data_IF_789044117299
#
_entry.id   IF_789044117299
#
_cell.length_a   1.000
_cell.length_b   1.000
_cell.length_c   1.000
_cell.angle_alpha   90.00
_cell.angle_beta   90.00
_cell.angle_gamma   90.00
#
_symmetry.space_group_name_H-M   'P 1'
#
loop_
_entity.id
_entity.type
_entity.pdbx_description
1 polymer ?
#
# COMPACT_ATOMS: atom_id res chain seq x y z
N UNK A 1 -10.61 15.51 12.02
CA UNK A 1 -10.12 17.02 11.30
C UNK A 1 -9.06 17.45 12.07
N UNK A 2 -9.51 18.31 13.31
CA UNK A 2 -8.35 19.09 14.17
C UNK A 2 -7.13 18.23 14.62
N UNK A 3 -7.36 17.14 15.00
CA UNK A 3 -6.50 16.46 15.43
C UNK A 3 -5.87 15.84 14.65
N UNK A 4 -6.06 15.40 13.53
CA UNK A 4 -5.28 14.96 12.16
C UNK A 4 -3.97 16.34 11.76
N UNK A 5 -4.87 17.30 11.83
CA UNK A 5 -3.99 18.69 11.20
C UNK A 5 -3.02 18.72 12.50
N UNK A 6 -3.33 18.91 13.43
CA UNK A 6 -2.32 18.90 14.87
C UNK A 6 -0.94 18.01 14.36
N UNK A 7 -1.62 16.71 14.48
CA UNK A 7 -0.68 15.42 14.17
C UNK A 7 0.31 15.66 13.51
N UNK A 8 -0.38 15.68 11.61
CA UNK A 8 0.68 16.18 10.60
C UNK A 8 1.46 17.19 10.38
N UNK A 9 1.37 18.57 11.48
CA UNK A 9 1.92 19.21 10.89
C UNK A 9 2.67 19.82 12.38
N UNK A 10 2.11 19.39 14.14
CA UNK A 10 2.83 19.48 15.12
C UNK A 10 3.65 18.33 15.55
N UNK A 11 3.24 17.24 15.25
CA UNK A 11 4.20 16.34 15.74
C UNK A 11 4.82 15.50 14.55
N UNK A 12 4.30 15.31 13.72
CA UNK A 12 5.11 14.78 12.32
C UNK A 12 5.89 15.99 11.79
N UNK A 13 5.52 16.89 12.43
CA UNK A 13 6.45 18.50 11.60
C UNK A 13 6.50 18.56 10.00
N UNK A 14 5.31 18.03 9.40
CA UNK A 14 5.01 18.65 7.97
C UNK A 14 4.80 19.99 7.74
N UNK A 15 5.54 20.32 6.82
CA UNK A 15 5.36 21.54 6.45
C UNK A 15 3.58 21.75 5.59
N UNK A 16 3.06 23.20 6.77
CA UNK A 16 1.83 23.40 6.10
C UNK A 16 1.37 23.11 4.58
N UNK A 17 2.45 24.17 4.25
CA UNK A 17 2.56 24.37 2.91
C UNK A 17 2.38 23.46 1.57
N UNK A 18 2.83 22.35 1.97
CA UNK A 18 3.14 21.08 1.25
C UNK A 18 1.71 19.97 1.30
N UNK A 19 0.55 20.43 2.25
CA UNK A 19 -0.21 19.69 2.67
C UNK A 19 -1.76 20.24 1.80
N UNK A 20 -2.01 19.38 1.49
CA UNK A 20 -3.76 19.95 0.42
C UNK A 20 -4.82 19.11 1.16
N UNK A 21 -5.83 19.56 0.92
CA UNK A 21 -7.31 18.82 1.13
C UNK A 21 -8.04 18.53 0.22
N UNK A 22 -8.76 17.02 0.67
CA UNK A 22 -9.86 16.82 -0.68
C UNK A 22 -10.89 16.74 0.48
N UNK A 23 -12.23 16.73 -0.42
CA UNK A 23 -13.43 16.87 0.75
C UNK A 23 -14.61 16.55 -0.42
N UNK A 24 -15.80 15.75 0.30
CA UNK A 24 -16.75 15.22 -0.87
C UNK A 24 -17.76 16.92 -1.09
N UNK A 25 -18.12 16.60 -1.92
CA UNK A 25 -18.91 17.73 -2.77
C UNK A 25 -19.59 18.46 -2.27
N UNK A 26 -20.55 18.36 -1.21
CA UNK A 26 -21.25 19.21 -0.43
C UNK A 26 -21.60 18.73 0.97
N UNK A 27 -20.10 18.96 1.14
CA UNK A 27 -19.12 18.75 2.74
C UNK A 27 -18.87 20.28 2.96
N UNK A 28 -19.71 21.21 3.17
CA UNK A 28 -19.36 22.34 3.52
C UNK A 28 -18.94 22.65 4.94
N UNK A 29 -19.13 21.75 5.79
CA UNK A 29 -18.37 21.35 7.36
C UNK A 29 -17.30 20.92 7.43
N UNK A 30 -17.00 20.08 6.65
CA UNK A 30 -15.63 19.95 6.61
C UNK A 30 -14.73 21.29 5.86
N UNK A 31 -14.90 21.86 4.79
CA UNK A 31 -14.49 23.37 4.38
C UNK A 31 -14.40 24.15 5.39
N UNK A 32 -15.12 24.31 6.33
CA UNK A 32 -15.12 25.59 7.25
C UNK A 32 -14.28 24.89 8.81
N UNK A 33 -14.24 23.66 8.39
CA UNK A 33 -13.21 23.28 9.47
C UNK A 33 -11.74 23.06 9.20
N UNK A 34 -11.26 23.45 8.31
CA UNK A 34 -10.05 23.17 7.60
C UNK A 34 -9.71 24.80 7.53
N UNK A 35 -10.76 25.46 7.19
CA UNK A 35 -10.51 26.88 7.10
C UNK A 35 -10.17 27.26 8.05
N UNK A 36 -10.61 27.35 9.52
CA UNK A 36 -10.86 27.77 11.14
C UNK A 36 -9.47 27.02 11.27
N UNK A 37 -8.52 25.98 10.49
CA UNK A 37 -7.56 25.65 10.63
C UNK A 37 -6.43 26.39 10.02
N UNK A 38 -6.83 27.33 9.33
CA UNK A 38 -5.94 28.07 8.54
C UNK A 38 -5.06 27.56 7.05
N UNK A 39 -6.20 26.42 6.83
CA UNK A 39 -5.44 25.54 5.57
C UNK A 39 -6.60 26.78 4.32
N UNK A 40 -5.50 27.37 3.02
CA UNK A 40 -6.07 28.54 2.11
C UNK A 40 -7.00 27.96 1.51
N UNK A 41 -8.49 28.31 1.06
CA UNK A 41 -8.89 27.77 0.26
C UNK A 41 -9.37 27.08 -1.09
N UNK A 42 -7.59 27.65 -1.52
CA UNK A 42 -7.50 27.08 -2.76
C UNK A 42 -7.09 25.85 -2.90
N UNK A 43 -6.65 25.27 -1.80
CA UNK A 43 -5.64 23.93 -1.63
C UNK A 43 -7.13 22.92 -0.67
N UNK A 44 -8.32 23.62 -0.76
CA UNK A 44 -9.38 22.45 -0.18
C UNK A 44 -10.39 22.25 -1.53
N UNK A 45 -10.01 20.98 -2.26
CA UNK A 45 -10.34 20.61 -3.61
C UNK A 45 -11.61 19.77 -3.22
N UNK A 46 -12.25 19.75 -3.79
CA UNK A 46 -14.14 19.29 -3.77
C UNK A 46 -14.33 17.84 -5.11
N UNK A 47 -14.50 17.11 -4.50
CA UNK A 47 -14.67 15.73 -5.61
C UNK A 47 -15.72 14.83 -5.17
N UNK A 48 -16.24 14.31 -6.02
CA UNK A 48 -17.79 13.33 -5.80
C UNK A 48 -17.23 12.11 -5.17
N UNK A 49 -18.13 10.85 -5.56
CA UNK A 49 -18.08 9.57 -4.63
C UNK A 49 -16.96 9.22 -4.71
N UNK A 50 -16.39 8.94 -6.80
CA UNK A 50 -14.97 8.40 -6.79
C UNK A 50 -14.24 8.37 -5.74
N UNK A 51 -13.74 9.51 -5.51
CA UNK A 51 -12.62 9.81 -4.81
C UNK A 51 -13.10 10.37 -2.96
N UNK A 52 -14.42 11.10 -2.84
CA UNK A 52 -14.31 11.52 -2.02
C UNK A 52 -15.59 10.91 -1.29
N UNK A 53 -15.82 9.72 -1.16
CA UNK A 53 -16.94 8.66 -0.49
C UNK A 53 -16.14 7.49 -0.62
N UNK A 54 -16.21 7.38 0.86
CA UNK A 54 -15.54 5.85 1.34
C UNK A 54 -16.41 4.90 1.62
N UNK A 55 -16.62 3.70 0.88
CA UNK A 55 -16.96 2.37 1.00
C UNK A 55 -18.77 1.89 -0.09
N UNK A 56 -19.25 1.20 0.87
CA UNK A 56 -18.47 0.19 1.68
C UNK A 56 -17.62 -1.08 1.54
N UNK A 57 -16.81 -0.69 2.53
CA UNK A 57 -16.07 -2.25 2.44
C UNK A 57 -17.03 -3.56 1.86
N UNK A 58 -16.75 -3.74 0.16
CA UNK A 58 -17.00 -5.12 0.01
C UNK A 58 -18.79 -4.61 -0.59
N UNK A 59 -19.69 -5.59 -0.61
CA UNK A 59 -21.00 -5.70 -1.39
C UNK A 59 -21.96 -4.87 -0.39
N UNK A 60 -21.75 -4.53 1.22
CA UNK A 60 -22.18 -3.90 2.33
C UNK A 60 -22.19 -3.55 3.31
N UNK A 61 -21.85 -2.37 3.86
CA UNK A 61 -21.94 -2.33 5.40
C UNK A 61 -21.59 -0.47 5.38
N UNK A 62 -20.77 0.09 6.33
CA UNK A 62 -20.63 1.19 7.05
C UNK A 62 -20.44 2.12 5.78
N UNK A 63 -20.46 3.13 5.35
CA UNK A 63 -19.71 4.04 4.40
C UNK A 63 -20.22 5.38 4.94
N UNK A 64 -19.49 6.65 3.85
CA UNK A 64 -19.78 7.94 4.58
C UNK A 64 -18.76 8.68 3.62
N UNK A 65 -19.28 10.03 3.58
CA UNK A 65 -18.43 10.95 3.10
C UNK A 65 -16.98 11.23 3.28
N UNK A 66 -16.20 11.44 3.04
CA UNK A 66 -14.70 11.66 3.53
C UNK A 66 -13.50 12.74 3.19
N UNK A 67 -12.71 13.08 4.11
CA UNK A 67 -11.75 14.40 3.76
C UNK A 67 -10.64 13.91 4.12
N UNK A 68 -9.68 13.85 2.97
CA UNK A 68 -8.41 13.29 2.56
C UNK A 68 -7.12 14.38 3.28
N UNK A 69 -6.03 13.99 3.26
CA UNK A 69 -4.94 15.16 3.67
C UNK A 69 -4.05 14.29 2.09
N UNK A 70 -3.35 15.25 1.62
CA UNK A 70 -2.49 15.10 0.47
C UNK A 70 -1.31 15.98 0.79
N UNK A 71 0.22 15.16 0.37
CA UNK A 71 1.21 15.63 0.39
C UNK A 71 1.46 16.04 -0.80
N UNK A 72 2.24 17.30 -1.23
CA UNK A 72 2.80 17.62 -2.40
C UNK A 72 4.20 17.10 -2.77
N UNK A 73 4.80 16.23 -3.55
CA UNK A 73 6.00 15.98 -3.44
C UNK A 73 6.71 17.25 -4.37
N UNK A 74 6.42 17.85 -5.08
CA UNK A 74 6.88 18.92 -5.66
C UNK A 74 6.65 18.91 -7.40
N UNK A 75 6.80 20.06 -7.62
CA UNK A 75 6.11 20.59 -8.79
C UNK A 75 6.81 19.64 -10.26
N UNK A 76 8.16 19.25 -9.87
CA UNK A 76 8.83 18.14 -10.40
C UNK A 76 8.81 17.02 -10.83
N UNK A 77 7.87 16.52 -9.70
CA UNK A 77 6.76 15.19 -9.66
C UNK A 77 5.47 15.52 -10.71
N UNK A 78 5.41 16.55 -11.04
CA UNK A 78 4.13 17.25 -11.63
C UNK A 78 3.84 16.42 -13.23
N UNK A 79 3.03 16.41 -14.02
CA UNK A 79 2.43 16.62 -15.07
C UNK A 79 2.80 17.93 -15.96
N UNK A 80 3.24 18.94 -15.20
CA UNK A 80 3.03 20.09 -15.67
C UNK A 80 2.08 21.23 -16.05
N UNK A 81 1.07 20.45 -16.31
CA UNK A 81 -0.84 21.13 -16.08
C UNK A 81 -1.25 21.77 -15.51
N UNK A 82 -1.20 22.88 -15.91
CA UNK A 82 -1.96 24.14 -14.37
C UNK A 82 -3.36 23.61 -13.81
N UNK A 83 -3.37 22.43 -13.98
CA UNK A 83 -4.41 21.57 -13.42
C UNK A 83 -3.98 20.51 -12.00
N UNK A 84 -2.62 20.77 -12.14
CA UNK A 84 -1.82 19.16 -11.62
C UNK A 84 -2.04 19.37 -10.03
N UNK A 85 -3.34 19.19 -9.49
CA UNK A 85 -3.66 19.08 -8.17
C UNK A 85 -3.95 17.45 -7.58
N UNK A 86 -4.09 17.34 -6.43
CA UNK A 86 -5.03 16.01 -5.84
C UNK A 86 -5.39 15.27 -6.93
N UNK A 87 -5.86 14.07 -6.50
CA UNK A 87 -6.23 12.74 -7.90
C UNK A 87 -5.58 13.01 -9.08
N UNK A 88 -4.37 13.53 -9.15
CA UNK A 88 -4.24 13.44 -10.68
C UNK A 88 -2.93 12.71 -10.57
N UNK A 89 -3.00 11.36 -11.47
CA UNK A 89 -2.19 10.11 -12.15
C UNK A 89 -0.83 10.54 -12.34
N UNK A 90 -0.49 11.77 -12.17
CA UNK A 90 1.46 12.07 -12.32
C UNK A 90 2.11 11.19 -10.99
N UNK A 91 1.42 11.29 -10.06
CA UNK A 91 2.80 10.45 -8.62
C UNK A 91 3.23 11.79 -7.98
N UNK A 92 2.62 13.18 -8.31
CA UNK A 92 2.92 14.24 -7.44
C UNK A 92 2.49 14.00 -5.94
N UNK A 93 1.04 14.47 -5.87
CA UNK A 93 0.32 14.09 -4.81
C UNK A 93 0.34 12.84 -4.03
N UNK A 94 0.59 13.04 -2.80
CA UNK A 94 0.47 11.63 -2.27
C UNK A 94 -0.69 11.33 -1.15
N UNK A 95 -1.99 10.68 -1.40
CA UNK A 95 -2.78 10.99 -0.46
C UNK A 95 -1.93 10.35 0.78
N UNK A 96 -2.07 10.70 2.16
CA UNK A 96 -1.19 10.55 3.18
C UNK A 96 -2.35 9.78 4.32
N UNK A 97 -3.56 10.64 4.46
CA UNK A 97 -4.40 10.37 5.44
C UNK A 97 -5.86 10.20 5.18
N UNK A 98 -6.66 9.71 5.19
CA UNK A 98 -8.47 9.85 4.93
C UNK A 98 -9.18 9.54 6.59
N UNK A 99 -10.00 10.69 6.21
CA UNK A 99 -10.92 10.92 7.38
C UNK A 99 -12.56 10.43 7.21
N UNK A 100 -12.62 9.47 7.29
CA UNK A 100 -14.36 9.03 6.82
C UNK A 100 -14.95 9.41 7.54
N UNK A 101 -16.11 10.11 7.22
CA UNK A 101 -17.17 10.47 8.04
C UNK A 101 -18.64 10.08 8.19
N UNK A 102 -17.92 8.51 8.82
CA UNK A 102 -19.04 7.24 8.25
C UNK A 102 -20.76 7.75 8.77
N UNK A 103 -21.58 7.38 8.00
CA UNK A 103 -22.84 8.31 8.20
C UNK A 103 -24.23 7.47 7.55
N UNK A 104 -23.83 6.09 6.68
CA UNK A 104 -24.49 5.40 6.13
C UNK A 104 -24.39 4.05 6.34
N UNK A 105 -25.38 2.98 5.96
CA UNK A 105 -25.31 1.62 5.35
C UNK A 105 -25.85 1.53 4.52
N UNK A 106 -24.90 0.91 3.79
CA UNK A 106 -25.18 0.94 1.98
C UNK A 106 -25.25 -0.99 2.58
N UNK A 107 -26.35 -1.35 1.57
CA UNK A 107 -26.93 -2.75 1.69
C UNK A 107 -26.68 -3.16 0.22
N UNK A 108 -26.72 -4.17 0.09
CA UNK A 108 -26.55 -5.58 -1.30
C UNK A 108 -26.91 -4.29 -2.91
N UNK A 109 -27.62 -3.49 -2.47
CA UNK A 109 -28.93 -3.44 -3.80
C UNK A 109 -28.68 -1.92 -3.92
N UNK A 110 -27.02 -1.35 -3.11
CA UNK A 110 -26.74 -0.30 -3.14
C UNK A 110 -27.32 0.73 -2.52
N UNK A 111 -28.64 0.60 -1.41
CA UNK A 111 -29.22 1.67 -0.71
C UNK A 111 -29.04 1.82 0.48
N UNK A 112 -28.54 3.33 0.71
CA UNK A 112 -28.00 3.73 1.82
C UNK A 112 -29.14 4.52 2.97
N UNK A 113 -28.88 4.16 3.71
CA UNK A 113 -29.46 4.35 5.16
C UNK A 113 -28.88 4.84 6.78
N UNK A 114 -29.29 6.02 6.96
CA UNK A 114 -28.49 6.27 8.37
C UNK A 114 -28.39 4.92 9.42
N UNK A 115 -27.22 5.59 9.34
CA UNK A 115 -26.50 5.09 10.81
C UNK A 115 -27.00 5.09 12.21
N UNK A 116 -27.39 4.81 13.54
CA UNK A 116 -28.42 5.58 14.52
C UNK A 116 -26.95 6.26 15.28
N UNK A 117 -25.83 5.73 15.21
CA UNK A 117 -24.89 7.00 15.53
C UNK A 117 -23.91 6.97 14.88
N UNK A 118 -23.57 8.11 13.71
CA UNK A 118 -22.61 8.72 12.77
C UNK A 118 -21.39 8.26 13.92
N UNK A 119 -20.24 7.84 13.14
CA UNK A 119 -18.96 7.92 13.51
C UNK A 119 -18.02 8.24 12.94
N UNK A 120 -16.90 7.95 13.16
CA UNK A 120 -15.46 8.70 12.64
C UNK A 120 -14.85 7.26 12.54
N UNK A 121 -13.89 7.13 11.05
CA UNK A 121 -13.52 5.85 10.65
C UNK A 121 -11.80 6.48 9.83
N UNK A 122 -10.49 6.75 10.02
CA UNK A 122 -9.28 7.59 9.82
C UNK A 122 -8.58 6.53 9.09
N UNK A 123 -8.01 6.05 8.12
CA UNK A 123 -6.88 5.74 7.80
C UNK A 123 -5.83 6.37 7.12
N UNK A 124 -4.44 6.10 7.44
CA UNK A 124 -3.23 7.02 7.67
C UNK A 124 -2.35 5.82 7.26
N UNK A 125 -1.62 5.73 5.77
CA UNK A 125 -0.49 4.78 5.13
C UNK A 125 0.59 5.09 5.49
N UNK A 126 1.31 4.10 6.76
CA UNK A 126 2.32 4.36 7.52
C UNK A 126 3.88 4.47 6.72
N UNK A 127 3.75 3.35 5.37
CA UNK A 127 4.39 3.60 4.43
C UNK A 127 4.50 5.03 3.44
N UNK A 128 3.49 5.37 3.35
CA UNK A 128 3.52 6.57 2.28
C UNK A 128 3.94 7.85 3.54
N UNK A 129 3.17 7.82 4.42
CA UNK A 129 3.60 8.89 5.90
C UNK A 129 4.94 8.88 6.31
N UNK A 130 5.89 7.68 5.77
CA UNK A 130 7.11 7.54 6.96
C UNK A 130 7.98 7.93 5.56
N UNK A 131 7.73 6.88 4.15
CA UNK A 131 8.07 7.77 3.21
C UNK A 131 8.20 9.85 2.88
N UNK A 132 7.44 10.18 3.49
CA UNK A 132 7.08 11.80 3.31
C UNK A 132 7.97 12.61 4.63
N UNK A 133 7.56 11.77 5.53
CA UNK A 133 8.67 12.13 6.84
C UNK A 133 10.21 12.07 6.82
N UNK A 134 10.47 11.27 5.80
CA UNK A 134 12.28 10.81 5.59
C UNK A 134 12.41 11.62 4.68
N UNK A 135 11.95 12.18 3.71
CA UNK A 135 12.17 13.10 2.73
C UNK A 135 12.25 12.09 1.23
N UNK A 136 11.32 11.26 1.40
CA UNK A 136 11.55 9.76 0.17
C UNK A 136 10.09 10.14 -0.84
N UNK A 137 10.50 10.18 -1.94
CA UNK A 137 9.33 10.41 -3.15
C UNK A 137 8.81 9.23 -2.99
N UNK A 138 8.85 8.01 -3.03
CA UNK A 138 8.66 6.54 -2.63
C UNK A 138 8.87 5.84 -1.76
N UNK A 139 7.82 5.20 -1.47
CA UNK A 139 7.70 4.03 0.12
C UNK A 139 8.88 3.43 -0.17
N UNK A 140 9.46 2.86 -1.02
CA UNK A 140 10.69 1.76 -1.89
C UNK A 140 11.81 2.65 -1.22
N UNK A 141 11.74 3.61 -0.91
CA UNK A 141 12.97 4.30 -0.34
C UNK A 141 13.46 4.60 1.01
N UNK A 142 11.64 4.00 1.67
CA UNK A 142 11.83 4.53 3.57
C UNK A 142 12.48 2.78 3.66
N UNK A 143 12.98 3.83 4.91
CA UNK A 143 13.36 2.53 5.51
C UNK A 143 12.57 1.31 6.02
N UNK A 144 11.32 1.29 5.85
CA UNK A 144 10.32 0.15 6.03
C UNK A 144 11.02 -0.39 4.91
N UNK A 145 11.53 -0.30 3.74
CA UNK A 145 11.54 -1.51 2.41
C UNK A 145 12.85 -1.36 1.98
N UNK A 146 13.47 -0.69 2.42
CA UNK A 146 15.25 -0.54 2.26
C UNK A 146 15.54 -1.82 2.46
N UNK A 147 15.63 -2.45 3.60
CA UNK A 147 16.38 -3.68 4.26
C UNK A 147 15.65 -4.72 2.73
N UNK A 148 14.39 -4.80 2.81
CA UNK A 148 13.94 -5.91 1.70
C UNK A 148 14.37 -5.60 0.26
N UNK A 149 14.54 -4.54 -0.01
CA UNK A 149 15.31 -4.29 -1.65
C UNK A 149 16.53 -4.93 -1.40
N UNK A 150 17.40 -4.23 -0.42
CA UNK A 150 18.83 -4.77 -0.18
C UNK A 150 19.05 -5.93 -0.16
N UNK A 151 18.01 -6.82 0.56
CA UNK A 151 18.18 -8.20 0.93
C UNK A 151 18.04 -8.51 -0.63
N UNK A 152 17.16 -8.30 -1.45
CA UNK A 152 16.89 -9.10 -3.05
C UNK A 152 18.15 -8.79 -3.86
N UNK A 153 18.50 -7.29 -4.07
CA UNK A 153 19.45 -6.74 -4.52
C UNK A 153 20.79 -7.89 -4.39
N UNK A 154 21.41 -8.18 -2.93
CA UNK A 154 22.37 -9.44 -2.73
C UNK A 154 22.06 -10.81 -2.94
N UNK A 155 20.70 -10.94 -3.04
CA UNK A 155 20.47 -12.25 -3.29
C UNK A 155 20.66 -12.42 -5.19
N UNK A 156 20.33 -11.47 -5.96
CA UNK A 156 20.12 -11.24 -7.49
C UNK A 156 21.51 -10.51 -7.81
N UNK A 157 22.10 -10.36 -7.33
CA UNK A 157 23.83 -9.40 -7.51
C UNK A 157 23.29 -8.39 -8.66
N UNK A 158 21.92 -7.51 -8.38
CA UNK A 158 21.41 -6.25 -9.17
C UNK A 158 21.36 -5.35 -7.73
N UNK A 159 21.52 -4.18 -8.56
CA UNK A 159 21.81 -3.06 -7.78
C UNK A 159 20.55 -1.97 -7.72
N UNK A 160 19.38 -1.84 -7.08
CA UNK A 160 18.04 -1.17 -6.97
C UNK A 160 18.24 0.27 -7.33
N UNK A 161 17.59 1.06 -8.14
CA UNK A 161 18.12 2.13 -9.13
C UNK A 161 18.70 2.41 -10.20
N UNK A 162 19.10 1.11 -11.24
CA UNK A 162 20.10 0.78 -11.72
C UNK A 162 19.42 0.52 -13.09
N UNK A 163 17.82 0.10 -13.34
CA UNK A 163 17.46 -0.22 -14.27
C UNK A 163 15.99 -0.06 -13.68
N UNK A 164 14.76 0.27 -14.52
CA UNK A 164 13.12 0.48 -13.77
C UNK A 164 12.70 -0.93 -13.68
N UNK A 165 12.74 -1.52 -15.18
CA UNK A 165 11.64 -2.45 -14.96
C UNK A 165 12.64 -3.60 -14.18
N UNK A 166 13.72 -3.45 -14.05
CA UNK A 166 14.61 -4.39 -12.55
C UNK A 166 13.72 -3.79 -11.19
N UNK A 167 13.61 -2.86 -10.83
CA UNK A 167 13.61 -1.92 -9.68
C UNK A 167 12.08 -3.09 -9.51
N UNK A 168 11.28 -2.17 -10.60
CA UNK A 168 9.57 -2.74 -10.72
C UNK A 168 9.89 -4.65 -9.69
N UNK A 169 10.36 -4.95 -10.83
CA UNK A 169 10.55 -6.35 -10.27
C UNK A 169 10.85 -6.59 -8.83
N UNK A 170 12.07 -6.00 -8.57
CA UNK A 170 12.38 -5.92 -7.33
C UNK A 170 11.53 -5.78 -5.90
N UNK A 171 10.53 -4.90 -6.50
CA UNK A 171 9.72 -3.93 -5.46
C UNK A 171 8.61 -5.19 -5.85
N UNK A 172 7.95 -5.39 -6.53
CA UNK A 172 6.81 -6.70 -6.64
C UNK A 172 7.62 -7.72 -5.53
N UNK A 173 8.62 -8.36 -5.77
CA UNK A 173 9.25 -9.20 -4.81
C UNK A 173 9.19 -8.96 -3.83
N UNK A 174 9.38 -7.69 -3.06
CA UNK A 174 9.62 -6.88 -1.62
C UNK A 174 7.93 -6.84 -0.76
N UNK A 175 7.35 -6.58 -1.37
CA UNK A 175 5.90 -6.38 -1.19
C UNK A 175 4.88 -7.76 -1.17
N UNK A 176 5.27 -8.68 -2.22
CA UNK A 176 4.48 -10.01 -1.97
C UNK A 176 4.86 -10.84 -1.03
N UNK A 177 6.69 -10.81 -0.81
CA UNK A 177 7.17 -11.14 0.22
C UNK A 177 6.80 -10.94 2.13
N UNK A 178 6.23 -9.75 2.08
CA UNK A 178 5.90 -9.24 2.89
C UNK A 178 4.32 -9.75 3.09
N UNK A 179 3.91 -9.45 2.29
CA UNK A 179 2.43 -10.31 2.26
C UNK A 179 2.30 -11.50 2.95
N UNK A 180 2.80 -12.52 1.97
CA UNK A 180 3.00 -13.87 2.00
C UNK A 180 3.49 -14.14 3.83
N UNK A 181 4.40 -13.26 4.38
CA UNK A 181 4.80 -13.97 5.43
C UNK A 181 3.63 -13.28 6.66
N UNK A 182 2.76 -12.47 6.78
CA UNK A 182 2.08 -12.87 7.52
C UNK A 182 0.80 -12.97 7.29
N UNK A 183 0.22 -13.41 5.82
CA UNK A 183 -1.10 -14.62 5.53
C UNK A 183 -0.43 -15.90 6.13
N UNK A 184 0.56 -16.45 5.86
CA UNK A 184 0.79 -17.46 6.26
C UNK A 184 0.96 -17.44 8.40
N UNK A 185 1.49 -16.17 8.22
CA UNK A 185 1.48 -15.69 10.43
C UNK A 185 0.12 -15.49 10.43
N UNK A 186 -0.94 -15.76 9.60
CA UNK A 186 -2.15 -15.79 10.29
C UNK A 186 -2.95 -16.97 10.14
N UNK A 187 -2.26 -18.09 9.32
CA UNK A 187 -2.79 -18.93 9.47
C UNK A 187 -2.82 -19.52 8.33
N UNK A 188 -2.99 -18.69 7.13
CA UNK A 188 -3.28 -18.97 5.75
C UNK A 188 -2.27 -19.38 4.63
N UNK A 189 -2.74 -21.20 4.49
CA UNK A 189 -1.81 -21.96 3.85
C UNK A 189 -2.80 -22.24 2.01
N UNK A 190 -1.64 -22.02 1.39
CA UNK A 190 -1.68 -21.84 0.22
C UNK A 190 -2.71 -23.61 -0.75
N UNK A 191 -3.87 -23.04 -1.58
CA UNK A 191 -4.55 -23.96 -1.68
C UNK A 191 -5.40 -23.51 -2.89
N UNK A 192 -6.05 -24.11 -3.66
CA UNK A 192 -7.06 -23.58 -5.11
C UNK A 192 -8.17 -22.79 -5.31
N UNK A 193 -8.24 -22.79 -3.53
CA UNK A 193 -10.20 -22.09 -3.82
C UNK A 193 -9.87 -21.36 -2.32
N UNK A 194 -10.67 -19.86 -2.46
CA UNK A 194 -10.58 -18.66 -1.75
C UNK A 194 -8.92 -17.95 -1.48
N UNK A 195 -8.81 -17.62 -0.32
CA UNK A 195 -7.75 -17.03 0.52
C UNK A 195 -6.39 -17.59 0.20
N UNK A 196 -6.65 -19.14 0.76
CA UNK A 196 -5.54 -19.94 -0.15
C UNK A 196 -5.10 -19.74 -1.57
N UNK A 197 -5.51 -19.37 -2.44
CA UNK A 197 -5.53 -19.28 -4.09
C UNK A 197 -5.02 -18.14 -3.96
N UNK A 198 -5.61 -16.76 -3.26
CA UNK A 198 -4.86 -15.73 -3.61
C UNK A 198 -3.37 -16.43 -3.12
N UNK A 199 -3.06 -16.28 -1.49
CA UNK A 199 -1.92 -16.89 -1.22
C UNK A 199 -0.76 -17.41 -2.19
N UNK A 200 -0.88 -18.39 -2.61
CA UNK A 200 -0.76 -19.54 -3.92
C UNK A 200 -0.61 -18.85 -5.19
N UNK A 201 -1.15 -17.37 -5.80
CA UNK A 201 -1.03 -16.45 -6.97
C UNK A 201 0.80 -15.80 -6.47
N UNK A 202 0.56 -15.18 -5.02
CA UNK A 202 1.26 -13.99 -4.77
C UNK A 202 2.79 -14.90 -4.62
N UNK A 203 2.60 -16.23 -3.89
CA UNK A 203 3.89 -16.68 -3.79
C UNK A 203 4.07 -17.01 -5.35
N UNK A 204 3.81 -17.71 -5.93
CA UNK A 204 4.08 -18.12 -7.77
C UNK A 204 4.34 -16.78 -8.33
N UNK A 205 4.10 -15.82 -8.28
CA UNK A 205 4.35 -14.84 -9.01
C UNK A 205 5.75 -13.99 -8.33
N UNK A 206 5.73 -14.11 -7.21
CA UNK A 206 6.90 -13.81 -6.59
C UNK A 206 8.49 -14.76 -6.91
N UNK A 207 8.31 -16.14 -6.99
CA UNK A 207 9.03 -16.70 -7.26
C UNK A 207 9.27 -16.45 -8.68
N UNK A 208 8.30 -16.59 -9.42
CA UNK A 208 8.77 -16.16 -10.74
C UNK A 208 9.16 -15.31 -11.58
N UNK A 209 8.94 -14.22 -10.89
CA UNK A 209 10.09 -12.76 -10.84
C UNK A 209 11.00 -12.77 -10.29
N UNK A 210 11.44 -13.84 -9.03
CA UNK A 210 12.44 -14.16 -9.08
C UNK A 210 13.34 -15.12 -9.46
N UNK A 211 13.16 -16.14 -10.21
CA UNK A 211 13.58 -16.77 -11.56
C UNK A 211 14.05 -16.01 -12.73
N UNK A 212 13.17 -14.42 -12.88
CA UNK A 212 13.61 -14.16 -13.89
C UNK A 212 14.55 -13.16 -13.29
N UNK A 213 14.90 -12.72 -12.10
CA UNK A 213 15.88 -12.12 -11.50
C UNK A 213 17.57 -12.86 -11.80
N UNK A 214 17.55 -14.20 -11.75
CA UNK A 214 18.55 -15.10 -12.18
C UNK A 214 19.01 -15.61 -10.61
N UNK A 215 19.70 -16.33 -10.33
CA UNK A 215 20.39 -17.49 -9.69
C UNK A 215 19.17 -18.07 -8.72
N UNK A 216 18.95 -19.82 -8.89
CA UNK A 216 17.65 -20.30 -8.69
C UNK A 216 18.00 -20.46 -7.07
N UNK A 217 17.88 -19.46 -6.46
CA UNK A 217 17.95 -19.03 -4.89
C UNK A 217 16.74 -18.94 -4.18
N UNK A 218 16.12 -19.39 -3.04
CA UNK A 218 14.26 -19.21 -2.40
C UNK A 218 14.24 -17.73 -2.39
N UNK A 219 14.44 -16.90 -3.17
CA UNK A 219 14.29 -15.62 -3.22
C UNK A 219 13.15 -14.88 -1.94
N UNK A 220 11.84 -15.76 -2.04
CA UNK A 220 10.52 -15.62 -1.34
C UNK A 220 10.64 -15.84 0.37
N UNK A 221 11.62 -17.07 0.57
CA UNK A 221 12.08 -17.38 1.97
C UNK A 221 12.77 -16.22 2.76
N UNK A 222 13.96 -16.05 2.12
CA UNK A 222 15.09 -15.08 2.23
C UNK A 222 14.30 -13.55 2.72
N UNK A 223 13.44 -13.35 1.73
CA UNK A 223 12.53 -12.16 1.54
C UNK A 223 12.12 -11.91 2.83
N UNK A 224 10.84 -13.10 3.15
CA UNK A 224 9.86 -13.06 4.49
C UNK A 224 11.42 -13.17 5.75
N UNK A 225 12.05 -13.97 6.03
CA UNK A 225 12.74 -13.81 6.63
C UNK A 225 13.39 -12.48 7.34
N UNK A 226 13.76 -11.89 6.07
CA UNK A 226 13.72 -10.21 6.40
C UNK A 226 12.61 -9.64 6.99
N UNK A 227 11.94 -9.91 6.48
CA UNK A 227 10.53 -8.75 6.86
C UNK A 227 9.90 -9.48 8.53
N UNK A 228 10.27 -10.61 8.64
CA UNK A 228 10.16 -11.10 10.26
C UNK A 228 10.79 -10.40 11.14
N UNK A 229 12.23 -10.60 10.78
CA UNK A 229 13.52 -9.82 11.67
C UNK A 229 12.97 -7.98 11.32
N UNK A 230 12.36 -7.68 10.77
CA UNK A 230 12.35 -5.76 10.90
C UNK A 230 10.82 -5.89 11.28
N UNK A 231 10.13 -6.35 11.65
CA UNK A 231 8.52 -6.23 11.62
C UNK A 231 8.34 -6.82 12.66
N UNK A 232 9.33 -7.55 13.68
CA UNK A 232 8.67 -9.30 14.69
C UNK A 232 8.67 -8.62 15.85
N UNK A 233 9.10 -7.22 15.89
CA UNK A 233 8.98 -6.37 17.15
C UNK A 233 7.63 -5.58 17.15
N UNK A 234 7.03 -5.72 16.82
CA UNK A 234 5.67 -5.01 16.79
C UNK A 234 4.80 -6.42 16.30
N UNK A 235 5.05 -6.92 15.91
CA UNK A 235 4.40 -8.45 15.20
C UNK A 235 5.07 -9.80 15.81
N UNK A 236 4.94 -9.70 17.27
CA UNK A 236 5.45 -11.28 17.76
C UNK A 236 5.18 -12.58 17.30
N UNK A 237 4.14 -12.15 16.84
CA UNK A 237 3.20 -13.40 15.67
C UNK A 237 4.19 -14.39 14.76
N UNK A 238 5.03 -13.26 13.91
CA UNK A 238 5.21 -13.83 13.12
C UNK A 238 6.59 -14.06 12.90
N UNK A 239 6.98 -13.53 13.88
CA UNK A 239 8.36 -14.27 14.97
C UNK A 239 7.92 -15.40 15.48
N UNK A 240 7.14 -15.89 16.32
CA UNK A 240 6.56 -17.16 16.81
C UNK A 240 6.27 -18.01 15.55
N UNK A 241 5.93 -17.97 14.49
CA UNK A 241 5.58 -18.85 13.53
C UNK A 241 6.51 -18.96 12.48
N UNK A 242 7.60 -18.48 12.52
CA UNK A 242 8.79 -18.20 11.63
C UNK A 242 9.09 -19.48 10.96
N UNK A 243 9.63 -20.75 11.27
CA UNK A 243 9.71 -22.03 11.36
C UNK A 243 8.51 -22.05 10.31
N UNK A 244 7.32 -22.20 10.29
CA UNK A 244 5.96 -22.60 9.98
C UNK A 244 5.92 -22.02 8.47
N UNK A 245 6.23 -20.41 8.74
CA UNK A 245 5.73 -19.47 7.61
C UNK A 245 6.64 -20.12 6.36
N UNK A 246 8.15 -19.96 6.99
CA UNK A 246 9.62 -20.73 6.09
C UNK A 246 9.40 -21.77 5.12
N UNK A 247 9.10 -23.05 6.07
CA UNK A 247 8.31 -23.80 5.72
C UNK A 247 7.27 -24.09 4.93
N UNK A 248 6.44 -23.30 4.67
CA UNK A 248 5.13 -23.57 3.69
C UNK A 248 5.73 -22.37 2.36
N UNK A 249 6.44 -21.40 2.70
CA UNK A 249 7.16 -21.01 1.44
C UNK A 249 7.43 -21.95 0.83
N UNK A 250 8.92 -22.57 1.46
CA UNK A 250 9.71 -23.39 0.97
C UNK A 250 9.58 -24.50 0.16
N UNK A 251 8.10 -25.06 0.56
CA UNK A 251 7.52 -26.01 0.04
C UNK A 251 6.73 -25.78 -1.30
N UNK A 252 6.12 -24.50 -1.20
CA UNK A 252 5.09 -23.96 -2.25
C UNK A 252 6.09 -23.85 -3.44
N UNK A 253 7.09 -23.48 -3.11
CA UNK A 253 8.36 -23.17 -4.35
C UNK A 253 8.99 -23.93 -4.90
N UNK A 254 9.35 -24.91 -3.91
CA UNK A 254 9.83 -26.02 -4.42
C UNK A 254 8.46 -26.90 -5.82
N UNK A 255 7.46 -26.86 -5.52
CA UNK A 255 6.26 -27.48 -6.40
C UNK A 255 6.26 -26.67 -7.51
N UNK A 256 6.06 -25.25 -7.31
CA UNK A 256 6.29 -24.65 -8.37
C UNK A 256 7.77 -24.54 -9.25
N UNK A 257 8.86 -24.59 -8.53
CA UNK A 257 10.07 -24.83 -9.64
C UNK A 257 9.70 -25.81 -10.54
N UNK A 258 9.17 -27.32 -10.10
CA UNK A 258 8.97 -28.10 -11.26
C UNK A 258 8.40 -28.37 -12.46
N UNK A 259 7.84 -26.95 -11.94
CA UNK A 259 6.22 -27.21 -13.28
C UNK A 259 6.92 -24.98 -14.19
N UNK A 260 7.56 -24.49 -13.56
CA UNK A 260 7.85 -23.02 -14.29
C UNK A 260 8.67 -23.34 -15.11
N UNK A 261 9.67 -24.40 -14.93
CA UNK A 261 10.82 -24.16 -16.33
C UNK A 261 10.22 -25.00 -17.81
N UNK A 262 8.88 -25.83 -17.39
CA UNK A 262 8.52 -26.48 -18.47
C UNK A 262 7.44 -25.28 -19.13
N UNK A 263 6.68 -24.44 -18.27
CA UNK A 263 5.96 -23.27 -18.34
C UNK A 263 6.57 -22.26 -19.10
N UNK A 264 7.69 -21.96 -18.97
CA UNK A 264 8.56 -21.03 -19.56
C UNK A 264 8.62 -20.81 -20.95
N UNK A 265 9.69 -22.42 -21.15
CA UNK A 265 9.80 -23.35 -22.57
C UNK A 265 8.62 -23.40 -23.54
N UNK A 266 7.73 -23.20 -23.01
CA UNK A 266 6.55 -23.58 -23.63
C UNK A 266 5.67 -22.26 -24.43
N UNK A 267 5.98 -20.97 -23.56
CA UNK A 267 5.30 -19.69 -23.41
C UNK A 267 6.60 -19.33 -24.40
N UNK A 268 7.79 -19.38 -24.57
CA UNK A 268 8.59 -18.57 -25.22
C UNK A 268 8.43 -19.52 -26.50
N UNK A 269 7.95 -20.59 -26.70
CA UNK A 269 7.49 -21.27 -28.11
C UNK A 269 5.97 -20.70 -28.89
N UNK A 270 5.64 -19.86 -27.92
CA UNK A 270 4.42 -19.47 -28.24
C UNK A 270 4.41 -17.58 -29.11
N UNK A 271 5.31 -16.90 -28.16
CA UNK A 271 5.20 -15.76 -28.12
C UNK A 271 6.80 -15.51 -29.62
#
# INVERSE_FOLDING_TARGET
ISWAWEFVTQHLGLPPQRLWITIFLDDDESFRCWQKLGVPPQRILRFGEQDNFWGPAGDSGPCGPCSEIHYDLGEEFGCGKASCAPNCDCGRFSEIWNLVFTQYNQDKDGRRTLLPNPNIDTGMGLERTAAVVQGKTSIYEADLFTPLLECISRLAKVKYGSDDETDNTMRVIAEHSRGIAFLIGDGVTPSNEGRGYVLRRLLRRAAFLSEALGVGIPFVAETAKATIEQMGHIYPEIVQRQDFIIKVIELEEARFRETIRTGMQLLDGIM
#
